data_IF_365015722668
#
_entry.id   IF_365015722668
#
_cell.length_a   1.000
_cell.length_b   1.000
_cell.length_c   1.000
_cell.angle_alpha   90.00
_cell.angle_beta   90.00
_cell.angle_gamma   90.00
#
_symmetry.space_group_name_H-M   'P 1'
#
loop_
_entity.id
_entity.type
_entity.pdbx_description
1 polymer ?
#
# COMPACT_ATOMS: atom_id res chain seq x y z
N UNK A 1 -11.67 16.46 -31.02
CA UNK A 1 -11.01 15.87 -30.32
C UNK A 1 -11.99 15.89 -29.07
N UNK A 2 -12.34 14.29 -28.64
CA UNK A 2 -12.99 14.24 -27.26
C UNK A 2 -12.11 14.51 -26.00
N UNK A 3 -13.03 15.82 -25.13
CA UNK A 3 -12.75 16.27 -24.44
C UNK A 3 -11.91 15.13 -23.07
N UNK A 4 -10.81 14.89 -22.40
CA UNK A 4 -10.50 13.93 -21.79
C UNK A 4 -9.88 14.46 -20.43
N UNK A 5 -10.99 14.57 -19.91
CA UNK A 5 -10.99 15.51 -17.99
C UNK A 5 -10.12 14.56 -17.28
N UNK A 6 -9.17 15.31 -16.60
CA UNK A 6 -8.42 14.04 -15.16
C UNK A 6 -8.50 14.71 -14.45
N UNK A 7 -9.17 13.69 -13.45
CA UNK A 7 -9.08 14.56 -12.24
C UNK A 7 -7.73 14.48 -11.68
N UNK A 8 -7.99 15.60 -11.13
CA UNK A 8 -7.02 16.38 -10.24
C UNK A 8 -7.20 16.29 -8.43
N UNK A 9 -6.14 16.37 -7.46
CA UNK A 9 -6.51 16.38 -6.05
C UNK A 9 -6.18 18.14 -5.83
N UNK A 10 -6.61 18.33 -4.76
CA UNK A 10 -6.81 19.76 -4.32
C UNK A 10 -6.83 19.28 -2.66
N UNK A 11 -6.78 20.69 -1.89
CA UNK A 11 -6.40 21.12 -0.40
C UNK A 11 -7.19 22.50 -0.20
N UNK A 12 -8.12 22.47 0.62
CA UNK A 12 -8.14 24.17 1.59
C UNK A 12 -8.23 23.64 3.19
N UNK A 13 -7.23 24.57 3.44
CA UNK A 13 -6.92 24.73 4.63
C UNK A 13 -7.24 26.25 5.48
N UNK A 14 -8.16 26.10 6.57
CA UNK A 14 -8.89 27.46 6.78
C UNK A 14 -9.51 27.36 8.35
N UNK A 15 -9.21 28.13 9.03
CA UNK A 15 -9.63 28.14 10.18
C UNK A 15 -11.13 27.50 10.71
N UNK A 16 -12.10 28.04 10.02
CA UNK A 16 -13.49 28.03 10.27
C UNK A 16 -14.25 27.30 9.47
N UNK A 17 -13.80 26.08 8.40
CA UNK A 17 -14.43 25.84 6.69
C UNK A 17 -15.77 24.67 7.57
N UNK A 18 -16.52 25.09 6.51
CA UNK A 18 -17.60 24.34 7.27
C UNK A 18 -17.85 23.93 5.65
N UNK A 19 -18.45 22.49 5.37
CA UNK A 19 -18.22 21.29 4.45
C UNK A 19 -19.86 21.61 3.81
N UNK A 20 -20.57 21.81 4.16
CA UNK A 20 -21.74 22.99 3.69
C UNK A 20 -22.13 24.24 2.41
N UNK A 21 -20.65 24.96 3.31
CA UNK A 21 -20.81 26.34 2.52
C UNK A 21 -20.17 26.52 1.38
N UNK A 22 -18.91 25.24 1.68
CA UNK A 22 -17.98 24.87 0.86
C UNK A 22 -18.80 24.30 -0.56
N UNK A 23 -19.07 23.25 -0.11
CA UNK A 23 -20.22 22.59 -0.97
C UNK A 23 -21.19 24.05 -1.89
N UNK A 24 -21.48 24.42 -1.05
CA UNK A 24 -22.73 26.01 -1.57
C UNK A 24 -22.00 26.41 -2.62
N UNK A 25 -21.10 27.08 -2.49
CA UNK A 25 -20.24 27.80 -2.99
C UNK A 25 -19.85 27.16 -4.38
N UNK A 26 -19.30 26.22 -4.09
CA UNK A 26 -19.02 25.35 -5.54
C UNK A 26 -20.14 25.29 -6.65
N UNK A 27 -20.96 24.82 -5.82
CA UNK A 27 -22.53 24.65 -6.79
C UNK A 27 -22.85 25.72 -7.28
N UNK A 28 -22.88 27.03 -6.29
CA UNK A 28 -23.46 27.97 -7.14
C UNK A 28 -22.26 28.78 -8.48
N UNK A 29 -20.98 27.99 -8.39
CA UNK A 29 -20.04 28.13 -9.57
C UNK A 29 -20.55 27.30 -10.77
N UNK A 30 -21.71 26.44 -10.54
CA UNK A 30 -21.46 25.17 -11.09
C UNK A 30 -20.57 24.50 -11.43
N UNK A 31 -19.68 24.19 -10.34
CA UNK A 31 -18.29 23.32 -10.26
C UNK A 31 -18.30 21.70 -9.86
N UNK A 32 -18.11 20.98 -10.47
CA UNK A 32 -18.09 19.24 -10.50
C UNK A 32 -17.19 19.39 -9.61
N UNK A 33 -17.39 18.49 -8.37
CA UNK A 33 -15.84 18.33 -7.67
C UNK A 33 -16.85 17.03 -6.60
N UNK A 34 -15.48 16.62 -6.02
CA UNK A 34 -15.59 16.12 -4.82
C UNK A 34 -14.70 16.61 -3.31
N UNK A 35 -15.80 16.73 -2.30
CA UNK A 35 -14.69 17.63 -1.05
C UNK A 35 -14.88 16.29 -0.10
N UNK A 36 -13.60 16.25 1.08
CA UNK A 36 -13.46 14.78 1.45
C UNK A 36 -12.88 15.86 2.82
N UNK A 37 -13.28 14.99 4.32
CA UNK A 37 -12.71 15.80 5.11
C UNK A 37 -12.60 14.97 6.31
N UNK A 38 -12.20 14.80 7.66
CA UNK A 38 -12.65 13.97 8.47
C UNK A 38 -13.42 14.72 9.39
N UNK A 39 -14.23 14.56 10.03
CA UNK A 39 -14.62 14.92 11.30
C UNK A 39 -13.66 15.62 12.66
N UNK A 40 -12.67 15.06 12.19
CA UNK A 40 -11.77 15.02 13.87
C UNK A 40 -10.41 16.48 13.28
N UNK A 41 -10.87 16.87 11.93
CA UNK A 41 -9.97 17.86 11.72
C UNK A 41 -10.70 18.93 10.59
N UNK A 42 -11.84 19.63 10.87
CA UNK A 42 -12.64 20.29 10.31
C UNK A 42 -11.98 21.30 9.58
N UNK A 43 -10.72 21.97 9.89
CA UNK A 43 -9.89 23.16 9.15
C UNK A 43 -9.11 22.47 7.71
N UNK A 44 -9.41 21.25 7.49
CA UNK A 44 -8.57 20.64 6.13
C UNK A 44 -9.65 19.85 5.44
N UNK A 45 -9.79 20.27 3.96
CA UNK A 45 -10.73 19.47 3.19
C UNK A 45 -9.71 18.84 2.23
N UNK A 46 -9.89 17.86 1.44
CA UNK A 46 -9.35 17.32 0.31
C UNK A 46 -10.75 18.01 -0.88
N UNK A 47 -10.03 18.20 -2.13
CA UNK A 47 -11.02 18.62 -3.12
C UNK A 47 -10.49 18.03 -4.25
N UNK A 48 -10.94 16.83 -5.21
CA UNK A 48 -11.26 16.45 -6.35
C UNK A 48 -12.12 17.03 -7.47
N UNK A 49 -11.55 17.71 -8.49
CA UNK A 49 -11.81 17.88 -9.74
C UNK A 49 -11.48 17.59 -10.67
N UNK A 50 -12.31 17.37 -11.54
CA UNK A 50 -12.16 17.46 -12.94
C UNK A 50 -11.18 18.40 -14.34
N UNK A 51 -9.98 17.97 -14.75
CA UNK A 51 -9.66 19.15 -15.65
C UNK A 51 -9.47 18.48 -16.73
N UNK A 52 -9.74 19.65 -17.86
CA UNK A 52 -9.07 19.95 -19.32
C UNK A 52 -9.34 21.14 -19.90
N UNK A 53 -7.57 20.61 -20.45
CA UNK A 53 -7.17 22.00 -20.84
C UNK A 53 -7.07 23.46 -20.12
N UNK A 54 -6.64 22.96 -18.73
CA UNK A 54 -6.10 23.74 -17.57
C UNK A 54 -7.87 24.67 -17.21
N UNK A 55 -9.10 24.11 -17.46
CA UNK A 55 -10.32 24.15 -17.39
C UNK A 55 -10.72 23.23 -16.19
N UNK A 56 -11.57 23.58 -15.12
CA UNK A 56 -12.16 22.72 -14.50
C UNK A 56 -13.58 22.43 -14.94
N UNK A 57 -13.93 21.57 -14.33
CA UNK A 57 -15.07 20.82 -14.79
C UNK A 57 -16.29 21.64 -14.47
N UNK A 58 -17.07 22.05 -15.07
CA UNK A 58 -18.50 22.70 -14.73
C UNK A 58 -19.82 21.99 -15.10
N UNK A 59 -20.55 22.41 -14.98
CA UNK A 59 -22.14 21.35 -15.23
C UNK A 59 -23.25 22.38 -14.77
N UNK A 60 -23.65 23.60 -16.07
CA UNK A 60 -24.82 24.52 -15.37
C UNK A 60 -25.79 23.68 -15.20
N UNK A 61 -26.96 24.19 -14.71
CA UNK A 61 -28.33 24.29 -14.01
C UNK A 61 -28.67 23.72 -15.02
N UNK A 62 -29.64 22.25 -15.17
CA UNK A 62 -30.69 21.66 -16.13
C UNK A 62 -29.80 21.60 -17.65
N UNK A 63 -28.84 21.14 -17.49
CA UNK A 63 -27.71 20.68 -18.34
C UNK A 63 -26.96 18.96 -17.85
N UNK A 64 -27.01 18.14 -18.68
CA UNK A 64 -25.77 17.15 -18.50
C UNK A 64 -24.37 17.36 -18.99
N UNK A 65 -24.47 17.93 -19.93
CA UNK A 65 -22.93 18.62 -20.28
C UNK A 65 -22.20 19.31 -19.80
N UNK A 66 -20.80 18.69 -19.67
CA UNK A 66 -19.96 19.01 -18.76
C UNK A 66 -18.86 20.02 -19.71
N UNK A 67 -19.13 21.07 -19.56
CA UNK A 67 -18.69 22.76 -19.95
C UNK A 67 -16.86 22.96 -19.21
N UNK A 68 -16.22 23.35 -19.87
CA UNK A 68 -14.82 23.83 -19.32
C UNK A 68 -15.33 25.19 -18.97
N UNK A 69 -14.67 25.29 -17.03
CA UNK A 69 -15.18 26.52 -16.57
C UNK A 69 -13.79 27.57 -15.94
N UNK A 70 -13.29 27.53 -14.98
CA UNK A 70 -12.49 28.55 -14.17
C UNK A 70 -11.64 27.82 -14.49
N UNK A 71 -9.76 28.66 -14.88
CA UNK A 71 -9.04 27.69 -14.96
C UNK A 71 -8.26 27.30 -12.86
N UNK A 72 -7.59 26.01 -12.54
CA UNK A 72 -7.44 25.75 -11.40
C UNK A 72 -6.60 26.94 -10.22
N UNK A 73 -5.98 27.67 -11.08
CA UNK A 73 -5.60 28.99 -10.25
C UNK A 73 -6.18 30.04 -9.61
N UNK A 74 -7.44 30.02 -10.89
CA UNK A 74 -8.44 31.36 -10.93
C UNK A 74 -9.44 30.88 -9.67
N UNK A 75 -10.11 29.51 -9.72
CA UNK A 75 -10.40 28.87 -8.73
C UNK A 75 -9.73 28.75 -7.22
N UNK A 76 -8.78 27.88 -7.09
CA UNK A 76 -7.99 28.31 -5.75
C UNK A 76 -7.59 29.73 -5.52
N UNK A 77 -7.37 31.04 -5.82
CA UNK A 77 -7.69 32.09 -5.60
C UNK A 77 -9.21 32.50 -5.07
N UNK A 78 -9.74 32.84 -5.65
CA UNK A 78 -10.90 32.92 -5.32
C UNK A 78 -11.43 32.48 -4.73
N UNK A 79 -11.69 30.80 -4.06
CA UNK A 79 -11.74 30.02 -2.88
C UNK A 79 -10.81 30.97 -1.79
N UNK A 80 -9.96 30.69 -1.65
CA UNK A 80 -8.63 31.16 -0.51
C UNK A 80 -9.16 32.76 -0.42
N UNK A 81 -9.46 33.63 -1.01
CA UNK A 81 -10.16 34.92 -0.60
C UNK A 81 -11.22 34.56 0.02
N UNK A 82 -12.37 33.76 -0.41
CA UNK A 82 -13.81 33.80 0.20
C UNK A 82 -13.95 33.01 1.15
N UNK A 83 -12.87 32.27 1.92
CA UNK A 83 -12.90 31.31 3.11
C UNK A 83 -11.53 31.77 3.98
N UNK A 84 -11.04 33.05 3.97
CA UNK A 84 -9.14 33.63 4.51
C UNK A 84 -9.01 31.97 4.47
N UNK A 85 -8.29 31.50 3.55
CA UNK A 85 -7.49 29.52 3.47
C UNK A 85 -6.23 30.07 2.30
N UNK A 86 -6.05 28.93 2.80
CA UNK A 86 -5.27 28.62 1.62
C UNK A 86 -5.42 27.01 1.30
N UNK A 87 -5.34 27.78 -0.27
CA UNK A 87 -6.18 26.48 -1.21
C UNK A 87 -4.87 26.28 -2.51
N UNK A 88 -5.06 24.64 -2.79
CA UNK A 88 -4.09 24.16 -4.00
C UNK A 88 -5.32 23.15 -4.61
N UNK A 89 -4.92 23.02 -5.64
CA UNK A 89 -5.75 22.66 -6.67
C UNK A 89 -4.42 22.02 -7.65
N UNK A 90 -4.25 20.96 -8.03
CA UNK A 90 -3.34 20.33 -8.09
C UNK A 90 -1.51 21.50 -8.20
N UNK A 91 -1.09 21.52 -9.12
CA UNK A 91 0.04 22.64 -8.99
C UNK A 91 -0.33 24.23 -8.75
N UNK A 92 -1.81 24.49 -8.84
CA UNK A 92 -1.97 25.98 -8.36
C UNK A 92 -1.90 25.89 -7.00
N UNK A 93 -1.58 27.61 -6.08
CA UNK A 93 -1.55 27.29 -5.15
C UNK A 93 -1.79 28.81 -5.12
N UNK A 94 -2.77 29.18 -3.89
CA UNK A 94 -3.22 30.72 -3.27
C UNK A 94 -3.38 30.74 -1.88
N UNK A 95 -2.37 31.72 -1.00
CA UNK A 95 -2.92 31.65 0.35
C UNK A 95 -3.22 33.33 1.11
N UNK A 96 -4.38 33.37 1.31
CA UNK A 96 -4.98 34.07 1.93
C UNK A 96 -5.60 33.98 4.07
N UNK A 97 -4.23 33.28 4.08
CA UNK A 97 -4.59 32.63 6.06
C UNK A 97 -3.93 34.46 6.12
N UNK A 98 -4.74 34.93 7.20
CA UNK A 98 -4.87 35.62 8.11
C UNK A 98 -3.64 35.40 9.06
N UNK A 99 -2.73 36.95 9.07
CA UNK A 99 -1.52 37.18 9.31
C UNK A 99 -1.36 36.55 11.02
N UNK A 100 -0.71 34.82 12.01
CA UNK A 100 -1.26 34.46 12.66
C UNK A 100 -0.83 32.82 12.70
N UNK A 101 -0.97 32.18 13.88
CA UNK A 101 -0.79 31.07 14.02
C UNK A 101 -1.89 30.27 13.09
N UNK A 102 -0.97 29.27 12.62
CA UNK A 102 -1.34 28.35 11.33
C UNK A 102 -3.01 27.40 11.92
N UNK A 103 -3.63 27.54 10.83
CA UNK A 103 -4.97 26.99 11.54
C UNK A 103 -4.33 25.11 11.86
N UNK A 104 -3.37 24.90 11.56
CA UNK A 104 -2.83 23.47 11.82
C UNK A 104 -2.32 23.43 13.33
N UNK A 105 -1.68 24.09 13.35
CA UNK A 105 -1.01 24.61 14.94
C UNK A 105 -1.88 24.37 16.16
N UNK A 106 -3.03 24.06 16.20
CA UNK A 106 -4.10 23.81 17.16
C UNK A 106 -4.46 22.07 17.01
N UNK A 107 -4.41 21.67 15.88
CA UNK A 107 -4.65 20.21 15.84
C UNK A 107 -3.35 19.03 15.96
N UNK A 108 -2.61 19.62 15.61
CA UNK A 108 -1.06 19.02 15.41
C UNK A 108 -0.03 19.76 16.58
N UNK A 109 -0.25 19.87 18.22
CA UNK A 109 0.65 20.03 18.79
C UNK A 109 1.96 20.03 18.70
N UNK A 110 2.90 21.12 18.69
CA UNK A 110 4.59 20.96 18.63
C UNK A 110 5.30 20.03 19.22
N UNK A 111 5.73 19.45 18.08
CA UNK A 111 6.64 17.95 18.88
C UNK A 111 7.12 18.47 19.80
N UNK A 112 7.39 19.61 20.98
CA UNK A 112 7.63 19.76 22.02
C UNK A 112 6.85 19.71 23.63
N UNK A 113 5.53 19.32 22.99
CA UNK A 113 4.04 19.18 23.75
C UNK A 113 4.11 17.71 23.72
N UNK A 114 4.06 16.57 22.89
CA UNK A 114 3.55 15.76 22.87
C UNK A 114 4.41 14.51 23.62
N UNK A 115 5.08 14.91 24.60
CA UNK A 115 5.74 14.17 25.75
C UNK A 115 5.01 13.87 26.67
N UNK A 116 3.94 13.26 26.73
CA UNK A 116 3.05 12.92 26.91
C UNK A 116 3.13 11.08 26.89
N UNK A 117 3.55 9.96 27.32
CA UNK A 117 3.45 8.68 27.26
C UNK A 117 2.07 7.99 26.35
N UNK A 118 1.53 8.57 25.95
CA UNK A 118 0.89 7.45 24.61
C UNK A 118 1.85 5.94 24.24
N UNK A 119 1.19 5.04 24.44
CA UNK A 119 2.05 4.17 23.57
C UNK A 119 1.67 4.41 21.81
N UNK A 120 2.49 4.41 21.22
CA UNK A 120 1.94 4.17 20.01
C UNK A 120 1.40 2.76 19.45
N UNK A 121 0.00 3.66 19.23
CA UNK A 121 -1.25 2.15 18.65
C UNK A 121 -0.43 1.56 17.53
N UNK A 122 -0.61 0.19 17.66
CA UNK A 122 0.15 -0.42 16.54
C UNK A 122 -0.76 -0.62 15.39
N UNK A 123 -0.24 -0.66 13.98
CA UNK A 123 -1.31 -0.59 12.82
C UNK A 123 -1.42 -1.98 12.54
N UNK A 124 -2.57 -2.35 12.17
CA UNK A 124 -3.17 -3.53 11.79
C UNK A 124 -3.06 -3.67 10.32
N UNK A 125 -2.40 -4.18 9.59
CA UNK A 125 -2.57 -4.37 8.02
C UNK A 125 -2.67 -5.90 7.20
N UNK A 126 -3.35 -5.74 6.20
CA UNK A 126 -3.20 -6.62 5.41
C UNK A 126 -2.77 -6.51 3.98
N UNK A 127 -1.98 -6.39 3.19
CA UNK A 127 -1.44 -6.82 2.20
C UNK A 127 -1.72 -7.90 0.89
N UNK A 128 -2.35 -7.70 0.12
CA UNK A 128 -3.16 -8.53 -1.35
C UNK A 128 -2.18 -8.80 -2.09
N UNK A 129 -1.50 -9.54 -2.69
CA UNK A 129 -1.04 -9.57 -3.51
C UNK A 129 -0.17 -10.52 -4.50
N UNK A 130 0.83 -10.89 -5.23
CA UNK A 130 1.24 -12.11 -5.80
C UNK A 130 2.84 -12.03 -4.83
N UNK A 131 2.42 -13.13 -3.55
CA UNK A 131 3.88 -12.86 -3.13
C UNK A 131 4.55 -14.34 -2.98
N UNK A 132 5.36 -15.29 -3.48
CA UNK A 132 5.88 -16.81 -3.15
C UNK A 132 5.70 -16.98 -2.00
N UNK A 133 5.09 -18.06 -1.42
CA UNK A 133 4.72 -18.93 -0.25
C UNK A 133 6.34 -19.39 0.26
N UNK A 134 7.22 -19.81 -0.50
CA UNK A 134 8.69 -19.39 0.54
C UNK A 134 9.39 -18.36 0.89
N UNK A 135 8.67 -17.49 0.29
CA UNK A 135 9.10 -16.33 0.98
C UNK A 135 8.50 -15.37 2.28
N UNK A 136 7.67 -15.88 2.80
CA UNK A 136 7.06 -15.32 3.74
C UNK A 136 7.54 -15.47 5.15
N UNK A 137 8.38 -16.61 5.44
CA UNK A 137 8.72 -17.23 6.73
C UNK A 137 10.13 -15.73 6.83
N UNK A 138 11.12 -15.84 5.69
CA UNK A 138 11.76 -15.04 5.40
C UNK A 138 11.76 -13.18 6.14
N UNK A 139 10.05 -12.85 5.34
CA UNK A 139 10.23 -11.74 5.54
C UNK A 139 10.17 -11.50 7.31
N UNK A 140 9.13 -12.30 7.64
CA UNK A 140 8.93 -12.54 8.75
C UNK A 140 9.70 -12.48 10.08
N UNK A 141 10.71 -12.84 9.91
CA UNK A 141 12.48 -13.16 10.41
C UNK A 141 13.41 -11.58 9.99
N UNK A 142 13.03 -10.71 9.02
CA UNK A 142 13.62 -9.61 8.90
C UNK A 142 12.92 -8.37 9.29
N UNK A 143 12.02 -8.75 9.07
CA UNK A 143 10.75 -7.22 9.70
C UNK A 143 10.76 -7.75 10.95
N UNK A 144 11.05 -8.84 11.55
CA UNK A 144 10.88 -8.89 13.07
C UNK A 144 9.10 -8.81 13.73
N UNK A 145 8.65 -9.08 12.56
CA UNK A 145 7.03 -8.70 12.62
C UNK A 145 6.79 -10.35 12.79
N UNK A 146 5.81 -11.14 13.58
CA UNK A 146 5.24 -11.87 13.33
C UNK A 146 4.01 -11.91 11.88
N UNK A 147 4.40 -13.01 11.16
CA UNK A 147 3.23 -12.77 9.82
C UNK A 147 2.13 -13.79 9.45
N UNK A 148 0.99 -13.34 9.42
CA UNK A 148 -0.29 -14.60 8.74
C UNK A 148 -0.39 -14.47 7.66
N UNK A 149 0.14 -16.01 6.93
CA UNK A 149 0.06 -16.26 5.25
C UNK A 149 -1.29 -16.81 4.84
N UNK A 150 -2.17 -16.25 4.41
CA UNK A 150 -3.47 -16.48 3.74
C UNK A 150 -3.50 -16.64 2.20
N UNK A 151 -3.24 -17.95 2.13
CA UNK A 151 -3.46 -18.22 0.28
C UNK A 151 -4.99 -17.68 -0.41
N UNK A 152 -4.34 -17.17 -1.49
CA UNK A 152 -5.91 -16.85 -2.12
C UNK A 152 -5.68 -18.00 -3.75
N UNK A 153 -7.26 -17.07 -4.38
CA UNK A 153 -6.91 -17.37 -6.01
C UNK A 153 -5.64 -16.56 -6.63
N UNK A 154 -5.79 -17.10 -7.94
CA UNK A 154 -4.34 -17.08 -9.14
C UNK A 154 -3.14 -16.57 -8.25
N UNK A 155 -2.72 -17.12 -7.22
CA UNK A 155 -1.49 -17.36 -6.85
C UNK A 155 -1.35 -16.16 -5.72
N UNK A 156 -2.09 -15.07 -5.55
CA UNK A 156 -2.44 -14.17 -4.88
C UNK A 156 -2.73 -14.80 -3.70
N UNK A 157 -1.85 -14.14 -2.37
CA UNK A 157 -1.89 -14.15 -0.43
C UNK A 157 -2.46 -12.68 -0.10
N UNK A 158 -2.87 -12.90 0.60
CA UNK A 158 -3.23 -12.41 1.52
C UNK A 158 -2.30 -11.99 3.01
N UNK A 159 -1.23 -11.00 3.12
CA UNK A 159 -0.44 -11.23 4.35
C UNK A 159 -0.80 -10.44 5.27
N UNK A 160 -1.27 -11.02 6.39
CA UNK A 160 -1.78 -10.24 8.11
C UNK A 160 -0.19 -9.72 9.01
N UNK A 161 -0.37 -8.87 9.61
CA UNK A 161 0.66 -8.24 10.89
C UNK A 161 0.10 -7.35 11.06
N UNK A 162 1.04 -7.05 12.91
CA UNK A 162 0.47 -6.02 13.73
C UNK A 162 1.85 -5.06 13.21
N UNK A 163 2.01 -3.94 12.75
CA UNK A 163 2.94 -2.92 12.61
C UNK A 163 3.27 -2.08 13.46
N UNK A 164 4.28 -1.60 13.98
CA UNK A 164 4.98 -0.40 14.74
C UNK A 164 4.44 0.79 14.16
N UNK A 165 3.88 1.86 14.88
CA UNK A 165 2.96 2.90 14.81
C UNK A 165 2.93 3.58 13.01
N UNK A 166 4.35 3.61 13.15
CA UNK A 166 5.28 4.34 11.79
C UNK A 166 5.08 4.17 10.64
N UNK A 167 4.71 2.54 10.29
CA UNK A 167 4.45 1.85 8.87
C UNK A 167 3.27 1.54 8.48
N UNK A 168 3.41 2.29 7.15
CA UNK A 168 2.17 1.96 6.58
C UNK A 168 1.83 0.31 5.85
N UNK A 169 2.88 -0.32 5.53
CA UNK A 169 3.02 -1.54 4.61
C UNK A 169 4.12 -1.79 4.26
N UNK A 170 4.27 -3.17 3.73
CA UNK A 170 5.59 -3.74 3.49
C UNK A 170 6.40 -3.18 1.53
N UNK A 171 5.32 -3.18 0.53
CA UNK A 171 5.33 -3.07 -0.64
C UNK A 171 5.85 -4.46 -0.80
N UNK A 172 5.62 -5.26 -0.67
CA UNK A 172 6.51 -6.67 -0.55
C UNK A 172 6.71 -7.66 -1.84
N UNK A 173 5.20 -8.01 -2.04
CA UNK A 173 4.36 -8.51 -3.37
C UNK A 173 4.99 -7.88 -4.73
N UNK A 174 4.86 -8.85 -5.79
CA UNK A 174 4.43 -8.15 -6.98
C UNK A 174 3.33 -7.48 -7.06
N UNK A 175 3.69 -6.51 -7.51
CA UNK A 175 2.53 -5.55 -8.41
C UNK A 175 1.24 -5.62 -9.31
N UNK A 176 0.06 -5.71 -9.50
CA UNK A 176 -0.10 -4.74 -7.88
C UNK A 176 -0.28 -5.10 -6.68
N UNK A 177 -0.12 -4.26 -5.50
CA UNK A 177 -0.24 -4.85 -4.29
C UNK A 177 -1.65 -3.48 -3.99
N UNK A 178 -2.77 -4.10 -3.15
CA UNK A 178 -3.87 -4.05 -2.37
C UNK A 178 -3.41 -4.11 -0.44
N UNK A 179 -3.58 -2.88 -0.24
CA UNK A 179 -2.71 -3.23 1.45
C UNK A 179 -4.29 -2.55 2.05
N UNK A 180 -4.75 -3.09 2.85
CA UNK A 180 -5.90 -2.71 4.01
C UNK A 180 -4.97 -2.13 5.03
N UNK A 181 -5.69 -1.36 5.71
CA UNK A 181 -4.62 -0.43 6.48
C UNK A 181 -6.11 -0.21 8.10
N UNK A 182 -5.56 -0.36 9.23
CA UNK A 182 -6.39 0.16 10.47
C UNK A 182 -5.04 0.54 11.50
N UNK A 183 -5.38 2.16 11.66
CA UNK A 183 -4.66 2.57 12.45
C UNK A 183 -5.05 3.58 13.27
N UNK A 184 -5.64 3.98 14.45
CA UNK A 184 -6.14 4.96 15.20
C UNK A 184 -7.98 4.85 15.11
N UNK A 185 -8.41 3.65 14.84
CA UNK A 185 -10.17 3.48 14.81
C UNK A 185 -9.99 4.03 12.49
N UNK A 186 -9.19 4.49 12.17
CA UNK A 186 -9.00 4.55 10.77
C UNK A 186 -8.99 3.33 10.05
N UNK A 187 -9.90 3.68 9.26
CA UNK A 187 -9.68 2.54 8.10
C UNK A 187 -9.20 3.16 7.04
N UNK A 188 -8.66 2.62 5.76
CA UNK A 188 -8.21 3.00 4.55
C UNK A 188 -7.95 1.82 3.55
N UNK A 189 -7.48 1.99 2.46
CA UNK A 189 -7.63 1.05 1.75
C UNK A 189 -6.70 1.41 0.37
N UNK A 190 -5.26 0.84 0.08
CA UNK A 190 -4.33 1.37 -1.16
C UNK A 190 -3.83 0.66 -2.09
N UNK A 191 -4.00 0.93 -3.65
CA UNK A 191 -3.59 0.38 -4.76
C UNK A 191 -2.48 1.01 -4.62
N UNK A 192 -1.24 -0.05 -5.17
CA UNK A 192 0.28 0.56 -5.44
C UNK A 192 0.00 -0.49 -6.86
N UNK A 193 0.13 0.64 -8.05
CA UNK A 193 0.18 0.00 -9.41
C UNK A 193 1.37 -0.22 -10.06
N UNK A 194 2.53 0.64 -9.39
CA UNK A 194 3.46 1.26 -10.06
C UNK A 194 4.77 1.59 -8.77
N UNK A 195 5.84 2.29 -9.37
CA UNK A 195 6.90 2.54 -8.12
C UNK A 195 6.85 4.05 -8.31
N UNK A 196 5.62 4.64 -8.99
CA UNK A 196 5.81 6.35 -8.82
C UNK A 196 4.93 6.52 -7.68
N UNK A 197 5.33 6.89 -6.46
CA UNK A 197 4.75 7.68 -5.31
C UNK A 197 3.58 8.71 -5.68
N UNK A 198 2.84 8.93 -6.78
CA UNK A 198 2.12 10.02 -7.14
C UNK A 198 0.91 9.03 -7.85
N UNK A 199 1.22 7.76 -8.19
CA UNK A 199 -0.02 6.69 -8.89
C UNK A 199 -0.44 5.69 -7.43
N UNK A 200 -0.75 6.70 -6.12
CA UNK A 200 -1.36 5.46 -5.29
C UNK A 200 -2.67 5.71 -5.13
N UNK A 201 -3.55 4.87 -5.36
CA UNK A 201 -5.40 5.37 -5.31
C UNK A 201 -5.51 4.67 -3.74
N UNK A 202 -6.32 5.63 -3.16
CA UNK A 202 -6.76 5.08 -1.77
C UNK A 202 -8.49 5.48 -1.97
N UNK A 203 -8.34 5.12 -0.36
CA UNK A 203 -10.37 5.29 0.16
C UNK A 203 -10.09 5.34 1.44
N UNK A 204 -10.64 6.43 2.35
CA UNK A 204 -10.68 6.43 3.10
C UNK A 204 -11.85 6.25 3.56
N UNK A 205 -12.20 5.02 4.69
CA UNK A 205 -13.49 5.12 5.38
C UNK A 205 -13.39 5.97 6.70
N UNK A 206 -12.89 6.50 7.04
CA UNK A 206 -12.83 7.47 8.31
C UNK A 206 -13.00 9.00 7.78
N UNK A 207 -13.01 8.94 6.60
CA UNK A 207 -13.50 10.55 6.05
C UNK A 207 -14.88 10.43 5.52
N UNK A 208 -15.61 11.68 5.72
CA UNK A 208 -16.99 11.90 5.62
C UNK A 208 -16.40 12.59 3.75
N UNK A 209 -17.25 12.35 2.91
CA UNK A 209 -17.26 12.78 1.49
C UNK A 209 -18.67 13.18 0.49
N UNK A 210 -18.41 14.08 0.29
CA UNK A 210 -19.59 15.15 -0.76
C UNK A 210 -19.21 15.68 -1.93
N UNK A 211 -20.06 15.07 -3.16
CA UNK A 211 -19.98 15.42 -4.21
C UNK A 211 -21.12 16.43 -4.51
N UNK A 212 -20.33 17.40 -4.90
CA UNK A 212 -21.31 18.67 -5.72
C UNK A 212 -21.52 18.69 -7.06
N UNK A 213 -22.72 18.21 -7.78
CA UNK A 213 -22.63 17.78 -9.06
C UNK A 213 -23.14 18.84 -9.94
N UNK A 214 -22.05 19.62 -9.50
CA UNK A 214 -21.91 21.06 -10.48
C UNK A 214 -23.07 21.61 -9.81
N UNK A 215 -24.04 22.60 -10.94
CA UNK A 215 -25.32 23.12 -10.61
C UNK A 215 -26.66 23.43 -10.57
N UNK A 216 -26.75 21.51 -10.49
CA UNK A 216 -27.62 20.49 -9.44
C UNK A 216 -28.19 20.69 -8.23
N UNK A 217 -29.05 20.38 -8.13
CA UNK A 217 -29.61 19.82 -6.44
C UNK A 217 -28.78 18.54 -6.10
N UNK A 218 -28.63 17.33 -6.91
CA UNK A 218 -29.01 15.90 -6.33
C UNK A 218 -27.62 15.42 -7.44
N UNK A 219 -26.73 14.57 -7.09
CA UNK A 219 -26.11 13.72 -8.57
C UNK A 219 -26.88 12.67 -8.42
N UNK A 220 -28.30 12.20 -8.44
CA UNK A 220 -28.85 11.30 -9.43
C UNK A 220 -29.53 12.18 -10.64
N UNK A 221 -29.25 13.62 -10.57
CA UNK A 221 -29.78 14.32 -11.86
C UNK A 221 -28.34 14.36 -13.09
N UNK A 222 -27.67 14.04 -12.89
CA UNK A 222 -26.47 13.46 -13.36
C UNK A 222 -26.25 11.88 -14.45
N UNK A 223 -25.89 11.69 -15.30
CA UNK A 223 -25.19 10.65 -15.80
C UNK A 223 -23.92 9.94 -14.76
N UNK A 224 -23.83 8.84 -14.08
CA UNK A 224 -23.03 8.13 -13.75
C UNK A 224 -21.76 8.58 -14.13
N UNK A 225 -21.50 8.57 -15.15
CA UNK A 225 -20.19 8.91 -16.39
C UNK A 225 -19.17 10.02 -15.65
N UNK A 226 -20.74 11.05 -15.71
CA UNK A 226 -20.22 12.98 -15.22
C UNK A 226 -19.93 12.24 -13.25
N UNK A 227 -20.03 12.08 -12.83
CA UNK A 227 -20.18 11.85 -11.58
C UNK A 227 -18.44 11.17 -10.85
N UNK A 228 -18.25 10.10 -11.68
CA UNK A 228 -17.12 9.41 -12.19
C UNK A 228 -15.75 10.16 -12.67
N UNK A 229 -15.96 11.25 -12.95
CA UNK A 229 -15.14 12.45 -13.10
C UNK A 229 -14.38 13.13 -11.74
N UNK A 230 -14.77 12.81 -11.02
CA UNK A 230 -14.61 13.38 -9.44
C UNK A 230 -14.74 12.25 -8.77
N UNK A 231 -15.75 11.42 -8.63
CA UNK A 231 -15.84 10.50 -7.43
C UNK A 231 -15.00 8.81 -7.69
N UNK A 232 -15.02 8.47 -6.42
CA UNK A 232 -14.30 7.50 -5.98
C UNK A 232 -14.25 6.11 -6.73
N UNK A 233 -15.78 6.18 -7.44
CA UNK A 233 -16.52 4.45 -7.98
C UNK A 233 -15.24 4.32 -8.76
N UNK A 234 -14.64 4.62 -9.43
CA UNK A 234 -13.20 4.21 -10.48
C UNK A 234 -12.28 3.54 -9.71
N UNK A 235 -11.83 4.38 -9.04
CA UNK A 235 -10.91 4.15 -8.02
C UNK A 235 -11.30 2.55 -7.27
N UNK A 236 -12.54 2.53 -6.61
CA UNK A 236 -12.45 1.19 -5.75
C UNK A 236 -13.38 0.27 -6.95
N UNK A 237 -13.70 0.74 -8.37
CA UNK A 237 -13.28 -0.53 -9.32
C UNK A 237 -11.96 -1.12 -9.38
N UNK A 238 -11.30 -0.23 -9.47
CA UNK A 238 -9.43 -0.04 -9.90
C UNK A 238 -8.76 -1.64 -8.72
N UNK A 239 -9.26 -1.21 -7.24
CA UNK A 239 -9.04 -1.82 -6.44
C UNK A 239 -9.98 -3.18 -6.36
N UNK A 240 -10.85 -3.20 -6.39
CA UNK A 240 -11.37 -4.97 -6.50
C UNK A 240 -10.91 -5.42 -7.99
N UNK A 241 -10.64 -4.87 -9.05
CA UNK A 241 -9.66 -5.70 -9.74
C UNK A 241 -8.42 -6.06 -9.44
N UNK A 242 -7.66 -5.40 -9.22
CA UNK A 242 -6.39 -6.06 -8.54
C UNK A 242 -6.52 -7.26 -7.50
N UNK A 243 -7.90 -7.42 -6.78
CA UNK A 243 -8.12 -8.70 -6.08
C UNK A 243 -8.97 -9.69 -6.37
N UNK A 244 -8.36 -10.69 -6.66
CA UNK A 244 -9.53 -12.24 -7.16
C UNK A 244 -10.27 -12.35 -6.07
N UNK A 245 -11.53 -12.82 -7.10
CA UNK A 245 -12.70 -12.77 -6.08
C UNK A 245 -13.49 -11.67 -5.41
N UNK A 246 -12.89 -10.72 -5.79
CA UNK A 246 -13.58 -9.34 -5.50
C UNK A 246 -14.92 -9.23 -5.91
N UNK A 247 -15.86 -8.36 -5.04
CA UNK A 247 -17.00 -7.55 -5.96
C UNK A 247 -17.04 -5.97 -5.87
N UNK A 248 -17.40 -5.84 -6.58
CA UNK A 248 -16.67 -4.12 -6.61
C UNK A 248 -17.81 -3.91 -6.71
N UNK A 249 -19.52 -4.16 -7.04
CA UNK A 249 -20.40 -2.92 -6.41
C UNK A 249 -20.60 -3.39 -5.05
N UNK A 250 -20.20 -4.66 -4.44
CA UNK A 250 -20.10 -4.42 -2.46
C UNK A 250 -19.35 -4.01 -1.82
N UNK A 251 -18.00 -3.87 -2.64
CA UNK A 251 -17.01 -2.50 -2.36
C UNK A 251 -17.49 -1.36 -2.61
N UNK A 252 -18.11 -0.10 -3.77
CA UNK A 252 -18.67 0.56 -3.75
C UNK A 252 -19.79 0.88 -2.92
N UNK A 253 -20.40 -0.07 -2.42
CA UNK A 253 -21.83 -0.21 -1.46
C UNK A 253 -21.32 0.40 -0.09
N UNK A 254 -20.62 0.01 0.20
CA UNK A 254 -19.39 0.51 1.69
C UNK A 254 -19.18 1.73 1.95
N UNK A 255 -19.06 2.16 0.63
CA UNK A 255 -18.63 3.74 1.19
C UNK A 255 -19.99 4.55 1.63
N UNK A 256 -21.01 4.14 1.86
CA UNK A 256 -22.13 4.77 2.50
C UNK A 256 -22.23 4.15 4.05
N UNK A 257 -20.94 3.36 4.57
CA UNK A 257 -20.70 2.97 6.22
C UNK A 257 -19.43 3.26 6.70
N UNK A 258 -20.20 3.61 7.97
CA UNK A 258 -18.41 4.05 8.70
C UNK A 258 -18.47 3.61 9.56
N UNK A 259 -16.66 3.42 10.32
CA UNK A 259 -16.36 2.46 11.53
C UNK A 259 -16.45 1.14 11.32
N UNK A 260 -16.68 0.11 12.73
CA UNK A 260 -16.42 -1.16 12.26
C UNK A 260 -17.43 -1.90 11.16
N UNK A 261 -18.59 -1.17 10.29
CA UNK A 261 -19.37 -1.75 10.07
C UNK A 261 -18.31 -1.75 7.99
N UNK A 262 -17.64 -0.69 8.00
CA UNK A 262 -17.35 -0.61 7.08
C UNK A 262 -16.03 -1.63 6.66
N UNK A 263 -15.12 -2.00 7.67
CA UNK A 263 -14.07 -2.80 7.56
C UNK A 263 -14.87 -4.40 7.40
N UNK A 264 -15.50 -4.11 7.97
CA UNK A 264 -16.42 -5.95 7.64
C UNK A 264 -16.83 -6.04 6.36
N UNK A 265 -17.66 -5.24 5.34
CA UNK A 265 -18.05 -4.95 4.33
C UNK A 265 -17.07 -4.77 3.33
N UNK A 266 -15.69 -4.32 3.82
CA UNK A 266 -14.72 -3.77 2.52
C UNK A 266 -14.00 -5.61 2.97
N UNK A 267 -13.81 -5.93 3.70
CA UNK A 267 -13.17 -7.23 3.80
C UNK A 267 -14.09 -8.56 3.26
N UNK A 268 -15.35 -8.73 3.10
CA UNK A 268 -16.21 -9.14 2.60
C UNK A 268 -16.46 -8.84 0.65
N UNK A 269 -16.57 -7.77 0.51
CA UNK A 269 -16.41 -7.26 -0.86
C UNK A 269 -14.92 -8.21 -1.49
N UNK A 270 -13.90 -7.89 -0.41
CA UNK A 270 -12.82 -8.40 -1.05
C UNK A 270 -12.81 -9.98 -1.18
N UNK A 271 -13.61 -10.70 -1.15
CA UNK A 271 -13.90 -12.26 -0.72
C UNK A 271 -13.36 -12.60 0.48
N UNK A 272 -12.51 -11.92 1.19
CA UNK A 272 -11.91 -12.61 1.84
C UNK A 272 -12.69 -12.77 3.38
N UNK A 273 -12.40 -13.84 4.32
CA UNK A 273 -12.90 -14.58 5.62
C UNK A 273 -12.86 -13.14 6.49
N UNK A 274 -13.94 -13.26 6.98
CA UNK A 274 -14.74 -12.31 8.11
C UNK A 274 -13.91 -12.27 9.34
N UNK A 275 -12.62 -13.69 9.52
CA UNK A 275 -11.99 -13.38 10.48
C UNK A 275 -10.67 -12.11 10.45
N UNK A 276 -10.76 -11.75 9.15
CA UNK A 276 -9.47 -10.97 8.43
C UNK A 276 -10.25 -9.58 9.03
N UNK A 277 -10.97 -9.39 9.01
CA UNK A 277 -12.00 -8.04 9.53
C UNK A 277 -11.66 -8.24 11.32
N UNK A 278 -12.19 -9.16 12.01
CA UNK A 278 -11.86 -9.36 13.35
C UNK A 278 -10.48 -9.15 13.75
N UNK A 279 -9.42 -9.34 12.55
CA UNK A 279 -7.78 -9.67 12.80
C UNK A 279 -7.65 -7.72 12.39
N UNK A 280 -8.59 -6.85 11.65
CA UNK A 280 -8.02 -5.54 11.37
C UNK A 280 -8.64 -4.47 12.66
N UNK A 281 -9.68 -5.44 13.53
CA UNK A 281 -10.53 -4.81 14.18
C UNK A 281 -9.61 -4.91 15.78
N UNK A 282 -8.79 -5.34 16.02
CA UNK A 282 -8.14 -6.49 17.12
C UNK A 282 -8.69 -6.67 17.90
N UNK A 283 -10.15 -7.61 17.45
CA UNK A 283 -10.63 -8.29 18.28
C UNK A 283 -10.32 -10.29 17.63
N UNK A 284 -9.68 -10.32 16.64
CA UNK A 284 -8.70 -11.94 16.64
C UNK A 284 -7.35 -11.72 16.37
N UNK A 285 -6.81 -12.85 17.08
CA UNK A 285 -5.81 -12.93 17.27
C UNK A 285 -5.07 -13.30 15.97
N UNK A 286 -3.71 -12.96 15.27
CA UNK A 286 -3.14 -13.40 14.20
C UNK A 286 -3.05 -14.97 13.95
N UNK A 287 -3.12 -15.97 15.00
CA UNK A 287 -3.55 -17.17 15.10
C UNK A 287 -4.79 -18.21 14.85
N UNK A 288 -5.54 -17.10 14.91
CA UNK A 288 -7.53 -17.42 15.61
C UNK A 288 -7.64 -17.18 13.96
N UNK A 289 -6.86 -16.40 12.82
CA UNK A 289 -7.56 -16.13 11.13
C UNK A 289 -7.90 -17.55 10.66
N UNK A 290 -8.72 -17.85 10.55
CA UNK A 290 -9.58 -19.10 9.80
C UNK A 290 -8.71 -18.98 8.67
N UNK A 291 -8.23 -20.77 7.93
CA UNK A 291 -7.13 -20.45 7.00
C UNK A 291 -5.66 -20.23 6.93
N UNK A 292 -5.53 -19.07 7.56
CA UNK A 292 -4.11 -18.50 8.14
C UNK A 292 -2.83 -19.30 8.51
N UNK A 293 -1.63 -19.24 7.82
CA UNK A 293 -0.86 -20.32 8.47
C UNK A 293 0.44 -19.08 9.01
N UNK A 294 0.97 -19.24 10.18
CA UNK A 294 1.55 -18.65 11.42
C UNK A 294 3.01 -18.74 10.87
N UNK A 295 4.18 -17.23 10.67
CA UNK A 295 5.05 -17.45 10.59
C UNK A 295 5.89 -16.03 11.49
N UNK A 296 5.90 -16.68 12.31
CA UNK A 296 6.70 -16.40 13.70
C UNK A 296 8.05 -15.79 13.51
N UNK A 297 8.12 -14.15 13.73
CA UNK A 297 9.82 -13.77 13.78
C UNK A 297 11.03 -14.55 14.27
N UNK A 298 11.65 -16.04 14.15
CA UNK A 298 12.37 -16.46 14.23
C UNK A 298 13.38 -16.59 13.67
N UNK A 299 14.99 -15.74 14.14
CA UNK A 299 16.11 -15.76 13.52
C UNK A 299 16.34 -16.24 11.79
N UNK A 300 16.50 -15.51 11.19
CA UNK A 300 16.80 -15.60 9.57
C UNK A 300 17.52 -17.13 9.52
N UNK A 301 18.20 -17.54 9.91
CA UNK A 301 19.10 -18.97 9.66
C UNK A 301 18.03 -20.17 9.86
N UNK A 302 16.82 -19.36 10.71
CA UNK A 302 15.98 -20.73 10.59
C UNK A 302 14.66 -20.63 9.55
N UNK A 303 14.63 -19.63 9.07
CA UNK A 303 13.31 -19.04 8.60
C UNK A 303 13.57 -19.02 6.82
N UNK A 304 14.94 -19.48 6.56
CA UNK A 304 15.70 -20.22 5.43
C UNK A 304 15.73 -21.28 4.91
N UNK A 305 15.81 -22.06 6.05
CA UNK A 305 15.14 -23.53 6.11
C UNK A 305 13.94 -23.83 5.83
N UNK A 306 13.11 -23.46 6.47
CA UNK A 306 11.98 -23.00 6.20
C UNK A 306 11.09 -23.03 4.71
N UNK A 307 11.78 -21.74 4.27
CA UNK A 307 11.45 -20.74 3.04
C UNK A 307 12.01 -21.85 1.40
N UNK A 308 13.27 -22.92 2.15
CA UNK A 308 13.25 -24.20 0.93
C UNK A 308 12.43 -25.24 1.34
N UNK A 309 12.23 -26.02 2.17
CA UNK A 309 11.43 -26.39 2.32
C UNK A 309 9.85 -26.56 1.66
N UNK A 310 9.71 -25.34 1.64
CA UNK A 310 8.29 -24.94 1.23
C UNK A 310 8.13 -24.82 -0.57
N UNK A 311 9.87 -24.48 -1.03
CA UNK A 311 10.03 -24.16 -2.30
C UNK A 311 9.98 -25.75 -2.47
N UNK A 312 10.59 -26.41 -1.73
CA UNK A 312 10.83 -28.03 -2.21
C UNK A 312 9.42 -28.72 -2.71
N UNK A 313 8.44 -28.13 -1.94
CA UNK A 313 6.87 -29.03 -1.77
C UNK A 313 6.24 -28.77 -2.82
N UNK A 314 6.58 -27.20 -3.84
CA UNK A 314 5.77 -26.81 -5.15
C UNK A 314 5.63 -27.85 -6.02
N UNK A 315 4.92 -28.69 -6.91
CA UNK A 315 5.15 -28.73 -8.13
C UNK A 315 5.88 -28.09 -9.25
N UNK A 316 5.73 -27.15 -9.41
CA UNK A 316 6.91 -26.40 -10.47
C UNK A 316 7.93 -25.02 -10.05
N UNK A 317 8.65 -25.43 -9.35
CA UNK A 317 9.78 -25.10 -8.47
C UNK A 317 10.67 -24.86 -9.77
N UNK A 318 11.76 -23.58 -9.91
CA UNK A 318 12.70 -23.24 -11.15
C UNK A 318 14.08 -24.26 -10.70
N UNK A 319 13.83 -24.88 -9.08
CA UNK A 319 14.88 -25.40 -8.18
C UNK A 319 14.90 -27.01 -8.30
N UNK A 320 13.96 -27.49 -9.22
CA UNK A 320 13.28 -29.06 -9.47
C UNK A 320 14.73 -29.38 -10.44
N UNK A 321 14.86 -28.81 -11.50
CA UNK A 321 16.18 -29.89 -12.58
C UNK A 321 17.30 -29.39 -11.72
N UNK A 322 17.72 -28.64 -11.19
CA UNK A 322 18.90 -28.57 -10.06
C UNK A 322 18.69 -29.38 -9.09
N UNK A 323 18.40 -29.60 -8.41
CA UNK A 323 18.13 -30.77 -7.01
C UNK A 323 18.65 -31.79 -8.02
N UNK A 324 17.38 -32.61 -8.72
CA UNK A 324 17.98 -33.87 -9.51
C UNK A 324 19.29 -33.71 -9.82
N UNK A 325 19.58 -32.91 -10.02
CA UNK A 325 21.56 -33.16 -10.54
C UNK A 325 22.03 -33.31 -8.77
N UNK A 326 21.69 -32.80 -7.77
CA UNK A 326 21.91 -32.53 -6.34
C UNK A 326 21.77 -34.29 -5.57
N UNK A 327 21.28 -35.01 -5.82
CA UNK A 327 20.28 -36.09 -5.57
C UNK A 327 21.19 -37.70 -5.67
N UNK A 328 21.89 -37.04 -7.21
CA UNK A 328 23.06 -38.32 -7.34
C UNK A 328 24.43 -37.86 -6.71
N UNK A 329 24.46 -36.74 -6.27
CA UNK A 329 26.28 -36.21 -6.00
C UNK A 329 25.93 -36.42 -4.30
N UNK A 330 25.07 -36.39 -3.18
CA UNK A 330 25.12 -35.73 -2.08
C UNK A 330 25.23 -36.99 -1.16
N UNK A 331 24.96 -38.39 -1.26
CA UNK A 331 25.06 -39.49 -0.41
C UNK A 331 26.26 -40.24 -0.16
N UNK A 332 27.48 -39.33 -0.41
CA UNK A 332 28.51 -40.15 0.00
C UNK A 332 29.84 -39.21 0.24
N UNK A 333 30.47 -38.59 1.84
CA UNK A 333 31.28 -38.50 2.06
C UNK A 333 31.45 -36.94 2.50
N UNK A 334 32.13 -36.65 3.67
CA UNK A 334 32.90 -35.75 4.96
C UNK A 334 32.57 -34.27 3.98
N UNK A 335 32.35 -33.52 3.07
CA UNK A 335 32.56 -32.72 1.98
C UNK A 335 31.66 -31.57 2.42
N UNK A 336 30.78 -32.35 3.07
CA UNK A 336 29.29 -31.58 3.49
C UNK A 336 28.88 -29.93 3.50
N UNK A 337 30.26 -29.61 4.30
CA UNK A 337 30.48 -27.89 4.51
C UNK A 337 30.58 -27.45 3.14
N UNK A 338 31.95 -27.99 1.81
CA UNK A 338 31.41 -27.26 1.17
C UNK A 338 30.36 -27.47 0.31
N UNK A 339 29.86 -28.05 0.20
CA UNK A 339 28.68 -28.75 -0.62
C UNK A 339 27.14 -27.72 -0.30
N UNK A 340 26.83 -27.40 1.22
CA UNK A 340 26.03 -26.66 1.75
C UNK A 340 26.93 -25.01 1.41
N UNK A 341 27.88 -24.61 1.79
CA UNK A 341 28.37 -23.33 1.01
C UNK A 341 28.11 -23.25 -0.37
N UNK A 342 28.65 -24.17 -1.65
CA UNK A 342 28.46 -24.34 -2.53
C UNK A 342 26.93 -24.18 -3.23
N UNK A 343 25.97 -24.74 -1.97
CA UNK A 343 24.24 -24.08 -2.29
C UNK A 343 23.84 -23.30 -2.06
N UNK A 344 24.31 -22.89 -0.95
CA UNK A 344 24.24 -21.59 -0.83
C UNK A 344 24.57 -20.02 -1.82
N UNK A 345 25.78 -20.44 -2.49
CA UNK A 345 26.07 -19.59 -3.34
C UNK A 345 25.28 -19.10 -4.80
N UNK A 346 24.67 -20.64 -5.16
CA UNK A 346 24.04 -21.05 -6.49
C UNK A 346 22.69 -19.98 -6.20
N UNK A 347 22.01 -20.67 -4.46
CA UNK A 347 21.27 -20.37 -4.95
C UNK A 347 21.04 -18.48 -4.50
N UNK A 348 22.10 -17.86 -3.87
CA UNK A 348 22.13 -16.73 -4.23
C UNK A 348 22.39 -15.66 -5.71
N UNK A 349 22.84 -16.64 -5.84
CA UNK A 349 23.17 -16.09 -7.51
C UNK A 349 22.27 -15.98 -8.59
N UNK A 350 21.05 -16.95 -8.17
CA UNK A 350 20.34 -17.55 -8.76
C UNK A 350 18.94 -16.36 -8.46
N UNK A 351 18.78 -15.91 -7.26
CA UNK A 351 18.13 -14.65 -6.78
C UNK A 351 18.54 -13.61 -7.44
N UNK A 352 20.25 -13.41 -7.41
CA UNK A 352 20.43 -11.67 -7.78
C UNK A 352 20.08 -11.84 -8.79
N UNK A 353 20.14 -12.75 -10.21
CA UNK A 353 19.91 -12.52 -11.93
C UNK A 353 19.01 -12.56 -11.55
N UNK A 354 17.97 -13.12 -11.20
CA UNK A 354 16.48 -13.37 -11.93
C UNK A 354 16.23 -11.17 -11.30
N UNK A 355 16.48 -10.79 -10.13
CA UNK A 355 16.50 -9.31 -9.83
C UNK A 355 17.15 -8.77 -10.41
N UNK A 356 18.25 -8.62 -11.03
CA UNK A 356 18.76 -7.91 -12.40
C UNK A 356 18.03 -7.99 -13.71
N UNK A 357 17.86 -8.76 -13.77
CA UNK A 357 17.00 -9.22 -15.10
C UNK A 357 15.19 -8.77 -14.80
N UNK A 358 15.09 -8.54 -14.05
CA UNK A 358 13.08 -7.92 -13.99
C UNK A 358 13.18 -6.98 -14.66
N UNK A 359 12.39 -7.15 -15.39
CA UNK A 359 11.47 -5.12 -16.05
C UNK A 359 10.83 -4.61 -15.10
N UNK A 360 11.28 -3.27 -15.43
CA UNK A 360 10.44 -2.57 -14.53
C UNK A 360 8.97 -2.09 -14.76
N UNK A 361 8.14 -2.05 -13.58
CA UNK A 361 8.30 -2.08 -12.28
C UNK A 361 9.15 -3.00 -11.87
N UNK A 362 9.81 -2.58 -10.93
CA UNK A 362 10.86 -3.99 -9.93
C UNK A 362 9.81 -4.23 -8.55
N UNK A 363 9.13 -5.34 -8.58
CA UNK A 363 8.56 -5.51 -6.78
C UNK A 363 9.35 -6.11 -6.12
N UNK A 364 8.52 -5.53 -4.92
CA UNK A 364 9.69 -5.35 -3.23
C UNK A 364 10.34 -6.60 -3.64
N UNK A 365 9.43 -8.00 -3.48
CA UNK A 365 10.35 -9.27 -3.66
C UNK A 365 11.90 -9.03 -4.57
N UNK A 366 11.62 -8.71 -5.50
CA UNK A 366 12.41 -8.84 -6.77
C UNK A 366 13.86 -8.03 -6.79
N UNK A 367 13.31 -6.82 -5.68
CA UNK A 367 14.63 -5.76 -5.07
C UNK A 367 15.03 -6.53 -4.00
N UNK A 368 14.35 -7.36 -3.29
CA UNK A 368 14.75 -8.03 -2.18
C UNK A 368 15.17 -9.27 -2.20
N UNK A 369 14.93 -9.89 -3.35
CA UNK A 369 15.76 -11.38 -3.89
C UNK A 369 16.90 -10.58 -4.28
N UNK A 370 17.10 -9.90 -4.86
CA UNK A 370 18.64 -9.24 -5.43
C UNK A 370 19.30 -8.49 -4.18
N UNK A 371 19.08 -8.08 -3.06
CA UNK A 371 19.74 -8.15 -1.83
C UNK A 371 20.41 -8.86 -0.87
N UNK A 372 19.20 -9.76 -0.98
CA UNK A 372 19.36 -11.59 -0.51
C UNK A 372 20.86 -12.22 -0.89
N UNK A 373 20.29 -12.25 -1.73
CA UNK A 373 21.22 -12.63 -3.20
C UNK A 373 22.11 -12.26 -3.08
N UNK A 374 22.37 -11.13 -3.27
CA UNK A 374 24.29 -10.54 -3.37
C UNK A 374 24.63 -10.88 -1.38
N UNK A 375 23.96 -10.82 -0.66
CA UNK A 375 24.11 -11.18 0.78
C UNK A 375 24.79 -12.52 0.53
N UNK A 376 23.98 -13.13 0.24
CA UNK A 376 24.48 -14.89 0.52
C UNK A 376 25.97 -14.83 -0.73
N UNK A 377 26.13 -14.66 -1.72
CA UNK A 377 27.79 -14.72 -2.59
C UNK A 377 28.23 -13.95 -1.73
N UNK A 378 28.73 -12.89 -1.27
CA UNK A 378 29.33 -12.31 -0.30
C UNK A 378 29.77 -12.91 0.90
N UNK A 379 29.07 -13.40 1.21
CA UNK A 379 29.01 -14.76 2.82
C UNK A 379 29.83 -15.67 2.64
N UNK A 380 29.13 -16.59 1.09
CA UNK A 380 29.74 -17.58 0.77
C UNK A 380 31.17 -17.71 0.43
N UNK A 381 31.50 -16.78 -0.24
CA UNK A 381 32.68 -15.96 -0.47
C UNK A 381 33.82 -15.97 0.56
N UNK A 382 33.18 -15.20 1.65
CA UNK A 382 33.65 -14.95 2.92
C UNK A 382 34.31 -16.52 3.05
N UNK A 383 33.20 -17.15 3.87
CA UNK A 383 33.61 -18.47 4.47
C UNK A 383 34.34 -19.31 3.75
N UNK A 384 34.34 -19.52 2.16
CA UNK A 384 35.20 -19.69 1.56
C UNK A 384 36.76 -19.48 1.62
N UNK A 385 36.78 -18.21 1.54
CA UNK A 385 38.22 -17.65 1.95
C UNK A 385 38.25 -17.79 3.40
N UNK A 386 38.06 -17.60 3.91
CA UNK A 386 37.97 -18.00 5.79
C UNK A 386 38.96 -19.91 5.49
N UNK A 387 38.33 -20.35 5.20
CA UNK A 387 38.58 -22.22 5.20
C UNK A 387 39.66 -22.19 4.49
N UNK A 388 39.99 -21.14 3.20
CA UNK A 388 40.82 -21.71 2.56
C UNK A 388 42.39 -20.73 3.03
N UNK A 389 41.83 -19.83 4.54
CA UNK A 389 43.04 -19.22 4.95
C UNK A 389 43.25 -20.08 6.57
N UNK A 390 42.63 -21.16 6.87
CA UNK A 390 42.61 -21.62 8.25
C UNK A 390 43.63 -23.19 7.33
N UNK A 391 42.65 -23.26 6.40
CA UNK A 391 43.44 -25.09 5.85
C UNK A 391 44.66 -24.57 5.50
N UNK A 392 44.80 -23.53 4.81
CA UNK A 392 46.78 -23.00 4.36
C UNK A 392 47.36 -22.97 5.68
N UNK A 393 47.17 -22.42 6.95
CA UNK A 393 47.50 -22.22 8.25
C UNK A 393 47.56 -23.39 8.94
N UNK A 394 47.22 -24.86 8.58
CA UNK A 394 47.02 -26.16 9.12
C UNK A 394 48.52 -26.64 8.46
N UNK A 395 47.97 -26.33 7.40
CA UNK A 395 49.42 -27.10 5.92
C UNK A 395 50.64 -26.46 6.24
N UNK A 396 50.80 -25.32 6.87
CA UNK A 396 52.12 -24.16 7.24
C UNK A 396 52.36 -25.05 8.58
N UNK A 397 51.79 -25.23 10.04
CA UNK A 397 51.74 -25.79 11.05
C UNK A 397 52.38 -27.13 10.50
N UNK A 398 51.93 -28.62 10.10
CA UNK A 398 52.04 -29.61 8.90
C UNK A 398 53.34 -29.87 8.55
N UNK A 399 53.85 -28.96 7.98
CA UNK A 399 55.08 -28.65 6.70
C UNK A 399 56.18 -28.51 7.58
N UNK A 400 56.02 -27.56 9.20
CA UNK A 400 57.60 -27.39 10.30
C UNK A 400 57.79 -28.70 11.23
N UNK A 401 57.96 -29.72 10.74
CA UNK A 401 57.61 -31.06 11.49
C UNK A 401 58.63 -31.92 10.82
#
# INVERSE_FOLDING_TARGET
>A
MAQEWTRIEGMIIGHDLDPSVVAGELKERSILAQLEWFPSSPQLFGLNVAVDNERVATVPAGSTEVVPGPTPAELANELAILFDAEVRIGNATADHLPEGESPLGKVWPSDEEEAAAVEPTPTRIVEIGRTPASSVPLLAALEGVDLGDLELADDNRALLAELPAEKEGWNFGDLPLVTLSVTDGEFQVFLVTDDHLEHIISHNWGMDAAIVPGGHDRTSELPGEVIDLVGDRLDLLEIAEAVPGSDADALWASVATTGEESVWKVVRALGLHGSVAGFLLGTTDLEDVEGVSVHLARGISNAIGRSVDIMMGQPQSVVKPLWNSYESVAVERPWIIHAAVAAEAIVGTGMLVAAVRASSPRSGWMRFAGIVGGLMVVDSIAELSLAKHVSKRFTRRAGEA
#
